data_IF_494727980425
#
_entry.id   IF_494727980425
#
_cell.length_a   1.000
_cell.length_b   1.000
_cell.length_c   1.000
_cell.angle_alpha   90.00
_cell.angle_beta   90.00
_cell.angle_gamma   90.00
#
_symmetry.space_group_name_H-M   'P 1'
#
loop_
_entity.id
_entity.type
_entity.pdbx_description
1 polymer ?
#
# COMPACT_ATOMS: atom_id res chain seq x y z
N UNK A 1 4.75 -1.47 16.16
CA UNK A 1 3.62 -1.78 15.91
C UNK A 1 3.02 -0.48 15.78
N UNK A 2 1.77 -0.31 15.27
CA UNK A 2 1.62 1.38 14.89
C UNK A 2 0.01 1.27 15.51
N UNK A 3 -0.86 1.80 16.36
CA UNK A 3 -1.89 2.24 16.64
C UNK A 3 -2.75 2.65 15.74
N UNK A 4 -2.39 3.75 14.70
CA UNK A 4 -2.54 4.05 13.59
C UNK A 4 -1.78 4.61 12.39
N UNK A 5 -2.01 4.71 11.16
CA UNK A 5 -1.43 4.49 10.02
C UNK A 5 -1.83 5.93 9.47
N UNK A 6 -0.97 6.56 8.40
CA UNK A 6 -1.53 7.90 7.71
C UNK A 6 -2.27 7.29 6.44
N UNK A 7 -2.72 7.80 5.70
CA UNK A 7 -2.94 7.04 3.84
C UNK A 7 -3.47 8.16 3.71
N UNK A 8 -3.40 7.73 2.02
CA UNK A 8 -3.75 8.53 1.37
C UNK A 8 -4.23 7.77 -0.17
N UNK A 9 -5.11 8.97 -1.04
CA UNK A 9 -6.27 7.96 -1.90
C UNK A 9 -5.44 9.16 -3.32
N UNK A 10 -6.18 8.74 -4.41
CA UNK A 10 -5.91 9.30 -5.51
C UNK A 10 -7.19 10.22 -5.87
N UNK A 11 -7.17 11.47 -6.71
CA UNK A 11 -8.64 12.09 -6.56
C UNK A 11 -8.67 11.66 -8.51
N UNK A 12 -9.94 12.01 -9.05
CA UNK A 12 -9.85 12.24 -10.16
C UNK A 12 -9.04 12.88 -11.30
N UNK A 13 -8.43 13.86 -10.81
CA UNK A 13 -7.08 14.51 -11.43
C UNK A 13 -5.69 13.89 -11.31
N UNK A 14 -5.71 12.87 -10.89
CA UNK A 14 -4.24 12.24 -10.17
C UNK A 14 -3.87 12.58 -9.33
N UNK A 15 -4.13 13.34 -8.09
CA UNK A 15 -3.34 13.93 -7.61
C UNK A 15 -3.52 12.95 -6.40
N UNK A 16 -2.28 12.84 -5.48
CA UNK A 16 -2.56 12.09 -3.63
C UNK A 16 -3.23 13.47 -2.96
N UNK A 17 -4.11 12.83 -2.58
CA UNK A 17 -4.67 13.05 -1.14
C UNK A 17 -4.53 12.43 -0.27
N UNK A 18 -3.65 13.07 1.25
CA UNK A 18 -3.71 12.98 2.28
C UNK A 18 -4.85 12.93 3.03
N UNK A 19 -5.03 11.42 4.10
CA UNK A 19 -6.33 12.06 4.66
C UNK A 19 -5.52 11.75 6.21
N UNK A 20 -5.93 12.30 7.36
CA UNK A 20 -6.02 11.67 8.95
C UNK A 20 -5.51 10.58 9.05
N UNK A 21 -4.47 10.02 10.06
CA UNK A 21 -4.13 8.77 10.57
C UNK A 21 -5.16 7.63 10.81
N UNK A 22 -5.50 6.41 10.58
CA UNK A 22 -6.53 5.66 10.56
C UNK A 22 -6.02 4.26 11.49
N UNK A 23 -6.65 4.10 12.33
CA UNK A 23 -6.41 2.46 13.10
C UNK A 23 -7.13 1.21 12.13
N UNK A 24 -7.00 0.27 12.33
CA UNK A 24 -6.52 -1.18 11.35
C UNK A 24 -8.00 -1.29 11.18
N UNK A 25 -9.30 -0.87 12.17
CA UNK A 25 -10.40 -1.43 11.72
C UNK A 25 -11.36 -0.70 10.70
N UNK A 26 -10.77 1.14 10.87
CA UNK A 26 -10.95 1.61 10.03
C UNK A 26 -10.38 1.52 8.44
N UNK A 27 -8.90 1.07 8.09
CA UNK A 27 -8.32 1.14 7.06
C UNK A 27 -8.42 -0.06 6.26
N UNK A 28 -9.05 -1.04 7.14
CA UNK A 28 -10.35 -2.42 6.35
C UNK A 28 -11.31 -2.11 5.61
N UNK A 29 -12.05 -0.81 6.81
CA UNK A 29 -13.22 -0.58 6.08
C UNK A 29 -12.97 0.20 4.84
N UNK A 30 -11.87 1.37 4.43
CA UNK A 30 -11.72 1.72 3.49
C UNK A 30 -11.39 0.76 2.31
N UNK A 31 -10.23 0.02 2.47
CA UNK A 31 -9.70 -0.66 1.81
C UNK A 31 -11.22 -1.58 1.17
N UNK A 32 -11.73 -2.31 1.62
CA UNK A 32 -13.05 -3.23 1.68
C UNK A 32 -14.03 -2.13 0.65
N UNK A 33 -14.45 -1.03 0.85
CA UNK A 33 -14.83 -0.27 0.09
C UNK A 33 -14.19 0.06 -1.19
N UNK A 34 -13.03 0.13 -1.22
CA UNK A 34 -12.26 0.20 -2.84
C UNK A 34 -12.28 -1.27 -3.80
N UNK A 35 -12.31 -2.30 -2.86
CA UNK A 35 -12.38 -3.38 -3.31
C UNK A 35 -13.83 -3.80 -3.83
N UNK A 36 -15.19 -3.59 -3.32
CA UNK A 36 -16.22 -3.91 -3.43
C UNK A 36 -16.17 -2.31 -5.19
N UNK A 37 -15.58 -1.57 -5.29
CA UNK A 37 -15.50 -0.70 -6.46
C UNK A 37 -14.82 -1.61 -7.51
N UNK A 38 -13.92 -2.36 -7.16
CA UNK A 38 -13.59 -2.62 -8.22
C UNK A 38 -14.04 -3.11 -9.46
N UNK A 39 -15.45 -4.33 -9.58
CA UNK A 39 -15.99 -4.55 -10.71
C UNK A 39 -17.23 -3.60 -11.27
N UNK A 40 -16.76 -2.33 -10.74
CA UNK A 40 -17.58 -1.45 -11.42
C UNK A 40 -17.06 -0.80 -12.79
N UNK A 41 -18.25 -0.88 -13.61
CA UNK A 41 -17.72 0.06 -14.69
C UNK A 41 -17.43 1.98 -14.75
N UNK A 42 -16.07 1.75 -14.93
CA UNK A 42 -16.22 3.02 -15.19
C UNK A 42 -15.64 3.48 -16.74
N UNK A 43 -16.12 4.75 -17.00
CA UNK A 43 -16.25 5.46 -18.54
C UNK A 43 -14.64 6.06 -18.47
N UNK A 44 -13.85 6.63 -17.27
CA UNK A 44 -12.57 7.02 -17.45
C UNK A 44 -11.73 6.18 -16.23
N UNK A 45 -10.20 6.16 -16.61
CA UNK A 45 -9.43 5.21 -16.31
C UNK A 45 -8.84 5.52 -14.75
N UNK A 46 -8.73 6.93 -14.19
CA UNK A 46 -9.02 8.06 -13.42
C UNK A 46 -9.63 7.88 -12.48
N UNK A 47 -10.76 7.94 -12.89
CA UNK A 47 -12.45 7.64 -11.88
C UNK A 47 -12.26 6.51 -11.34
N UNK A 48 -11.83 5.50 -12.12
CA UNK A 48 -11.57 3.81 -11.45
C UNK A 48 -10.62 4.03 -10.86
N UNK A 49 -9.55 4.18 -11.02
CA UNK A 49 -8.24 4.60 -9.69
C UNK A 49 -8.23 5.23 -8.35
N UNK A 50 -9.23 6.81 -8.80
CA UNK A 50 -9.64 7.40 -7.28
C UNK A 50 -10.65 6.18 -6.68
N UNK A 51 -11.92 5.46 -7.24
CA UNK A 51 -12.44 5.02 -6.28
C UNK A 51 -11.98 3.31 -6.09
N UNK A 52 -10.76 2.79 -6.52
CA UNK A 52 -10.19 1.62 -6.00
C UNK A 52 -8.79 1.71 -5.77
N UNK A 53 -7.70 2.94 -5.79
CA UNK A 53 -6.66 3.00 -5.11
C UNK A 53 -7.41 3.67 -3.63
N UNK A 54 -5.50 2.85 -2.88
CA UNK A 54 -5.68 3.06 -1.58
C UNK A 54 -4.35 2.68 -1.05
N UNK A 55 -3.66 3.76 -0.69
CA UNK A 55 -2.11 3.52 0.33
C UNK A 55 -2.05 3.94 1.85
N UNK A 56 -1.54 3.13 2.61
CA UNK A 56 -0.93 3.53 4.08
C UNK A 56 0.54 3.55 3.85
N UNK A 57 0.42 4.75 4.52
CA UNK A 57 2.39 5.10 5.19
C UNK A 57 2.75 5.31 6.81
N UNK A 58 3.91 4.33 6.99
CA UNK A 58 4.35 4.49 8.59
C UNK A 58 5.09 5.30 8.52
N UNK A 59 6.53 5.29 7.19
CA UNK A 59 7.30 7.21 7.67
C UNK A 59 7.10 7.52 5.97
N UNK A 60 8.11 8.27 5.34
CA UNK A 60 8.03 9.43 4.38
C UNK A 60 8.71 8.13 3.78
N UNK A 61 9.44 6.60 3.86
CA UNK A 61 9.52 6.37 2.49
C UNK A 61 9.19 4.76 2.41
N UNK A 62 7.86 4.26 3.82
CA UNK A 62 8.00 2.98 4.10
C UNK A 62 5.85 2.99 3.90
N UNK A 63 5.71 2.45 2.74
CA UNK A 63 4.07 2.20 2.16
C UNK A 63 3.99 1.12 1.86
N UNK A 64 2.38 0.72 2.01
CA UNK A 64 1.92 -0.30 0.92
C UNK A 64 0.87 0.67 0.42
N UNK A 65 0.51 -0.04 -1.16
CA UNK A 65 -0.25 0.47 -2.30
C UNK A 65 -1.14 -1.18 -2.34
N UNK A 66 -2.27 -0.44 -2.53
CA UNK A 66 -3.46 -1.65 -3.22
C UNK A 66 -4.08 -0.82 -4.14
N UNK A 67 -4.22 -0.95 -5.40
CA UNK A 67 -5.01 -0.94 -6.62
C UNK A 67 -6.15 -2.17 -6.69
N UNK A 68 -7.26 -1.46 -6.27
CA UNK A 68 -8.30 -3.26 -6.81
C UNK A 68 -8.37 -3.40 -8.25
N UNK A 69 -8.72 -2.05 -9.03
CA UNK A 69 -8.99 -2.33 -10.58
C UNK A 69 -7.90 -2.66 -11.53
N UNK A 70 -6.92 -3.42 -11.05
CA UNK A 70 -5.38 -3.61 -11.70
C UNK A 70 -6.03 -4.42 -13.19
N UNK A 71 -6.85 -4.58 -13.49
CA UNK A 71 -7.51 -5.97 -14.57
C UNK A 71 -8.20 -7.26 -13.73
N UNK A 72 -8.14 -7.89 -14.10
CA UNK A 72 -8.82 -9.26 -12.99
C UNK A 72 -8.37 -9.43 -11.79
N UNK A 73 -7.02 -9.30 -11.54
CA UNK A 73 -6.66 -9.03 -10.10
C UNK A 73 -6.33 -7.23 -9.58
N UNK A 74 -6.36 -7.38 -8.27
CA UNK A 74 -5.83 -6.24 -7.70
C UNK A 74 -4.39 -6.53 -7.45
N UNK A 75 -3.44 -5.45 -7.42
CA UNK A 75 -2.49 -5.02 -7.04
C UNK A 75 -2.11 -4.40 -5.70
N UNK A 76 -0.63 -5.31 -4.95
CA UNK A 76 -0.02 -5.07 -4.06
C UNK A 76 1.07 -4.47 -4.08
N UNK A 77 1.59 -3.48 -3.77
CA UNK A 77 2.83 -2.94 -3.79
C UNK A 77 3.36 -2.91 -2.32
N UNK A 78 4.27 -2.94 -1.68
CA UNK A 78 4.87 -2.69 -0.32
C UNK A 78 6.32 -1.88 -1.08
N UNK A 79 6.64 -0.97 -0.76
CA UNK A 79 8.16 0.15 -0.73
C UNK A 79 8.87 0.39 0.65
N UNK A 80 10.35 0.39 0.80
CA UNK A 80 10.74 0.37 1.66
C UNK A 80 12.37 1.46 1.80
N UNK A 81 13.08 1.90 2.27
CA UNK A 81 14.52 2.12 1.96
C UNK A 81 15.03 0.52 2.02
N UNK A 82 16.08 0.32 1.83
CA UNK A 82 16.51 -1.05 1.36
C UNK A 82 17.96 -1.80 2.88
N UNK A 83 17.72 -0.09 3.35
CA UNK A 83 18.97 0.04 4.31
C UNK A 83 18.58 0.64 5.66
N UNK A 84 18.72 0.01 6.89
CA UNK A 84 18.08 0.33 7.98
C UNK A 84 18.41 1.75 8.23
N UNK A 85 18.27 1.94 9.19
CA UNK A 85 18.45 3.63 9.93
C UNK A 85 20.05 3.30 10.76
N UNK A 86 21.30 4.24 10.45
CA UNK A 86 22.26 4.42 10.63
C UNK A 86 23.88 4.60 9.41
N UNK A 87 22.99 4.98 8.18
CA UNK A 87 23.80 4.75 6.91
C UNK A 87 23.63 6.62 6.95
N UNK A 88 25.36 6.95 6.35
CA UNK A 88 25.49 8.08 6.17
C UNK A 88 25.00 8.64 5.19
N UNK A 89 24.60 10.15 4.85
CA UNK A 89 23.49 11.21 4.32
C UNK A 89 24.04 10.40 2.66
N UNK A 90 25.41 10.15 2.30
CA UNK A 90 25.29 10.01 0.86
C UNK A 90 25.42 8.96 0.00
N UNK A 91 24.56 7.91 1.39
CA UNK A 91 24.31 6.86 0.31
C UNK A 91 22.66 7.23 0.32
N UNK A 92 21.77 7.87 0.43
CA UNK A 92 20.79 8.10 0.30
C UNK A 92 20.76 8.47 -0.98
N UNK A 93 21.39 9.42 -2.02
CA UNK A 93 21.72 9.71 -2.77
C UNK A 93 21.67 8.32 -3.77
N UNK A 94 22.47 7.44 -3.54
CA UNK A 94 22.14 5.73 -4.42
C UNK A 94 21.30 5.05 -3.69
N UNK A 95 19.91 5.52 -2.77
CA UNK A 95 19.02 4.65 -2.41
C UNK A 95 18.35 3.59 -3.40
N UNK A 96 18.59 2.19 -2.77
CA UNK A 96 18.18 0.83 -3.69
C UNK A 96 16.89 1.21 -2.84
N UNK A 97 15.57 1.30 -3.83
CA UNK A 97 14.11 1.06 -2.46
C UNK A 97 14.36 -0.63 -2.58
N UNK A 98 14.05 -1.39 -1.33
CA UNK A 98 13.11 -2.45 -1.58
C UNK A 98 11.63 -2.38 -2.00
N UNK A 99 11.34 -3.12 -3.23
CA UNK A 99 10.39 -2.72 -3.89
C UNK A 99 9.21 -4.41 -4.37
N UNK A 100 8.58 -4.76 -3.55
CA UNK A 100 7.36 -5.93 -3.56
C UNK A 100 6.50 -5.50 -4.80
N UNK A 101 6.20 -6.36 -5.58
CA UNK A 101 4.98 -6.39 -6.32
C UNK A 101 4.31 -7.50 -6.09
N UNK A 102 3.27 -7.94 -6.11
CA UNK A 102 2.49 -8.97 -6.17
C UNK A 102 1.14 -8.67 -6.84
N UNK A 103 0.15 -9.84 -7.18
CA UNK A 103 -1.35 -9.75 -7.15
C UNK A 103 -1.86 -10.38 -6.55
N UNK A 104 -2.81 -10.11 -5.87
CA UNK A 104 -4.32 -10.46 -5.14
C UNK A 104 -5.34 -10.69 -5.83
N UNK A 105 -5.79 -11.85 -5.39
CA UNK A 105 -6.56 -12.46 -5.69
C UNK A 105 -8.13 -12.42 -5.21
N UNK A 106 -7.77 -12.39 -3.97
CA UNK A 106 -9.30 -11.83 -3.32
C UNK A 106 -9.15 -10.74 -2.35
N UNK A 107 -10.28 -10.40 -1.53
CA UNK A 107 -10.37 -9.68 -0.66
C UNK A 107 -9.34 -10.05 0.67
N UNK A 108 -9.69 -11.34 0.89
CA UNK A 108 -8.88 -11.85 2.34
C UNK A 108 -7.36 -12.10 1.79
N UNK A 109 -6.76 -12.16 1.09
CA UNK A 109 -5.26 -11.44 0.56
C UNK A 109 -5.27 -10.15 0.38
N UNK A 110 -5.59 -9.10 0.67
CA UNK A 110 -5.71 -7.79 0.50
C UNK A 110 -5.71 -7.34 2.17
N UNK A 111 -6.99 -8.13 2.12
CA UNK A 111 -6.66 -7.86 4.18
C UNK A 111 -5.75 -8.54 5.31
N UNK A 112 -5.13 -9.49 4.29
CA UNK A 112 -3.92 -10.29 5.45
C UNK A 112 -2.54 -9.02 5.05
N UNK A 113 -2.50 -8.41 3.91
CA UNK A 113 -1.34 -7.25 3.98
C UNK A 113 -1.53 -6.25 4.67
N UNK A 114 -2.80 -5.84 4.82
CA UNK A 114 -3.13 -4.69 5.80
C UNK A 114 -2.26 -5.11 7.09
N UNK A 115 -3.57 -5.80 7.43
CA UNK A 115 -3.04 -6.82 9.08
C UNK A 115 -1.39 -6.80 9.25
N UNK A 116 -0.91 -7.25 7.89
CA UNK A 116 0.75 -7.70 8.37
C UNK A 116 1.12 -5.95 8.43
N UNK A 117 0.76 -5.20 7.61
CA UNK A 117 1.55 -3.56 7.56
C UNK A 117 0.72 -3.22 8.80
N UNK A 118 -0.30 -3.51 10.03
CA UNK A 118 -0.25 -3.07 10.90
C UNK A 118 0.44 -3.51 12.22
N UNK A 119 0.91 -4.76 12.12
CA UNK A 119 1.39 -5.76 13.12
C UNK A 119 3.08 -6.43 13.15
N UNK A 120 3.48 -5.82 11.83
CA UNK A 120 4.95 -6.34 11.90
C UNK A 120 5.89 -4.94 11.61
N UNK A 121 6.89 -5.15 11.76
CA UNK A 121 7.95 -4.12 11.35
C UNK A 121 8.35 -4.54 10.16
N UNK A 122 8.86 -3.36 9.39
CA UNK A 122 9.34 -2.92 7.93
C UNK A 122 10.27 -4.35 7.26
N UNK A 123 11.35 -4.89 8.16
CA UNK A 123 12.28 -5.51 8.29
C UNK A 123 11.11 -6.52 7.76
N UNK A 124 10.51 -7.34 9.12
CA UNK A 124 10.25 -8.83 8.85
C UNK A 124 9.24 -8.93 7.63
N UNK A 125 8.35 -7.74 7.57
CA UNK A 125 8.01 -8.09 5.91
C UNK A 125 8.62 -8.42 4.95
N UNK A 126 9.99 -7.64 4.45
CA UNK A 126 10.88 -7.35 3.68
C UNK A 126 11.37 -9.25 3.52
N UNK A 127 12.08 -9.67 4.68
CA UNK A 127 12.64 -10.56 5.59
C UNK A 127 11.72 -11.70 4.53
N UNK A 128 10.61 -11.65 5.06
CA UNK A 128 9.17 -12.80 4.29
C UNK A 128 9.20 -12.50 2.47
N UNK A 129 8.94 -11.23 2.42
CA UNK A 129 8.77 -11.11 0.86
C UNK A 129 10.19 -11.31 -0.15
N UNK A 130 11.29 -11.03 0.20
CA UNK A 130 12.67 -11.14 0.03
C UNK A 130 12.94 -13.22 -0.12
N UNK A 131 12.10 -13.95 0.92
CA UNK A 131 12.20 -15.92 0.97
C UNK A 131 11.29 -16.23 -0.04
N UNK A 132 10.37 -15.40 -0.79
CA UNK A 132 9.37 -16.14 -2.18
C UNK A 132 10.00 -16.19 -3.06
N UNK A 133 10.21 -17.26 -3.12
CA UNK A 133 11.15 -17.79 -4.58
C UNK A 133 10.00 -18.31 -5.29
#
# INVERSE_FOLDING_TARGET
MADTLAWYSMDQDMNTVDHPPVSLPEALEIAKKCFDNRDRKYAQAEQALAETFFGLTRDEDTFIEICANAGEDSTYKFEMPASAAGQPWYRKIFMSVFQHESTLKSWEEAEAKIREFYAEEPQEIRRRLSGTK
#
